data_IF_510817384998
#
_entry.id   IF_510817384998
#
_cell.length_a   1.000
_cell.length_b   1.000
_cell.length_c   1.000
_cell.angle_alpha   90.00
_cell.angle_beta   90.00
_cell.angle_gamma   90.00
#
_symmetry.space_group_name_H-M   'P 1'
#
loop_
_entity.id
_entity.type
_entity.pdbx_description
1 polymer ?
#
# COMPACT_ATOMS: atom_id res chain seq x y z
N UNK A 1 -2.54 37.55 -21.15
CA UNK A 1 -1.49 37.96 -20.31
C UNK A 1 -1.10 36.19 -21.00
N UNK A 2 -0.26 36.06 -22.02
CA UNK A 2 0.27 34.81 -21.77
C UNK A 2 1.70 34.74 -20.88
N UNK A 3 2.04 33.80 -20.14
CA UNK A 3 2.97 33.56 -18.90
C UNK A 3 4.26 33.24 -19.77
N UNK A 4 5.16 33.46 -19.71
CA UNK A 4 6.58 33.16 -20.27
C UNK A 4 6.89 31.75 -19.85
N UNK A 5 7.71 31.70 -20.56
CA UNK A 5 8.10 29.83 -20.35
C UNK A 5 9.09 29.80 -19.62
N UNK A 6 9.78 30.95 -18.85
CA UNK A 6 10.71 31.35 -17.57
C UNK A 6 9.99 31.43 -16.12
N UNK A 7 8.70 32.01 -16.60
CA UNK A 7 7.50 31.70 -15.54
C UNK A 7 6.66 30.48 -15.48
N UNK A 8 6.62 29.35 -16.07
CA UNK A 8 6.43 28.02 -16.12
C UNK A 8 7.65 27.47 -15.49
N UNK A 9 9.07 27.91 -16.32
CA UNK A 9 9.82 26.99 -15.53
C UNK A 9 10.34 27.01 -14.22
N UNK A 10 10.02 28.67 -13.70
CA UNK A 10 10.03 28.76 -11.99
C UNK A 10 9.50 28.20 -11.30
N UNK A 11 7.85 28.08 -11.82
CA UNK A 11 7.05 27.49 -11.28
C UNK A 11 6.97 25.68 -11.60
N UNK A 12 7.48 24.40 -12.12
CA UNK A 12 8.04 23.55 -12.31
C UNK A 12 9.32 23.34 -11.16
N UNK A 13 9.91 24.47 -10.92
CA UNK A 13 11.62 24.32 -10.31
C UNK A 13 10.93 24.47 -8.58
N UNK A 14 9.77 24.85 -8.47
CA UNK A 14 9.14 25.27 -6.82
C UNK A 14 8.48 24.30 -6.02
N UNK A 15 8.20 22.95 -7.26
CA UNK A 15 7.34 21.74 -6.85
C UNK A 15 8.00 20.25 -6.68
N UNK A 16 9.44 21.09 -6.62
CA UNK A 16 10.33 18.99 -6.66
C UNK A 16 10.78 18.71 -5.72
N UNK A 17 11.34 19.47 -4.56
CA UNK A 17 12.05 19.05 -3.62
C UNK A 17 11.73 18.69 -2.43
N UNK A 18 10.45 18.33 -1.99
CA UNK A 18 9.71 17.31 -1.14
C UNK A 18 9.87 16.16 -0.82
N UNK A 19 9.43 15.79 -2.37
CA UNK A 19 8.64 14.08 -2.80
C UNK A 19 9.53 13.41 -2.76
N UNK A 20 10.78 13.81 -3.33
CA UNK A 20 11.84 13.00 -3.71
C UNK A 20 12.28 11.88 -2.95
N UNK A 21 12.69 12.23 -1.23
CA UNK A 21 13.34 11.60 -0.42
C UNK A 21 12.69 10.55 -0.14
N UNK A 22 11.07 10.68 0.20
CA UNK A 22 10.35 9.85 0.42
C UNK A 22 10.62 8.05 0.20
N UNK A 23 10.69 7.33 0.85
CA UNK A 23 11.03 5.73 0.86
C UNK A 23 9.83 5.22 -0.33
N UNK A 24 10.07 4.47 -1.02
CA UNK A 24 9.12 3.69 -1.61
C UNK A 24 8.01 2.58 -1.30
N UNK A 25 8.79 2.31 0.21
CA UNK A 25 8.59 1.14 0.92
C UNK A 25 8.60 1.36 1.86
N UNK A 26 8.55 0.38 3.34
CA UNK A 26 8.53 0.48 4.58
C UNK A 26 9.99 -0.28 4.62
N UNK A 27 10.90 0.77 5.78
CA UNK A 27 11.96 0.32 5.89
C UNK A 27 12.06 -1.03 7.11
N UNK A 28 13.56 -1.44 6.84
CA UNK A 28 13.63 -2.50 7.64
C UNK A 28 14.70 -1.80 8.73
N UNK A 29 14.33 -1.87 9.69
CA UNK A 29 14.51 -1.43 10.96
C UNK A 29 14.00 -0.32 11.92
N UNK A 30 13.29 0.08 11.58
CA UNK A 30 12.04 1.14 11.67
C UNK A 30 11.98 0.92 13.39
N UNK A 31 12.00 2.28 14.37
CA UNK A 31 11.18 2.44 15.32
C UNK A 31 9.67 2.81 15.41
N UNK A 32 9.51 3.87 14.09
CA UNK A 32 7.82 4.48 13.69
C UNK A 32 7.00 2.71 13.15
N UNK A 33 5.86 2.84 13.41
CA UNK A 33 4.70 1.81 12.40
C UNK A 33 4.35 2.33 11.61
N UNK A 34 4.17 3.77 11.39
CA UNK A 34 3.70 3.76 10.33
C UNK A 34 4.70 5.30 9.79
N UNK A 35 4.60 5.18 8.34
CA UNK A 35 5.17 5.75 7.64
C UNK A 35 4.57 6.62 6.22
N UNK A 36 5.28 7.36 5.88
CA UNK A 36 4.76 8.26 4.75
C UNK A 36 5.59 7.60 3.31
N UNK A 37 4.95 6.82 2.45
CA UNK A 37 5.67 5.87 1.45
C UNK A 37 5.19 7.11 0.36
N UNK A 38 6.29 7.01 -1.13
CA UNK A 38 6.07 7.54 -2.35
C UNK A 38 6.43 6.53 -3.27
N UNK A 39 4.85 6.06 -3.19
CA UNK A 39 5.08 5.10 -5.18
C UNK A 39 4.71 5.45 -6.25
N UNK A 40 5.46 5.73 -7.24
CA UNK A 40 5.56 5.88 -8.66
C UNK A 40 4.28 5.96 -9.16
N UNK A 41 4.14 7.64 -9.64
CA UNK A 41 2.24 7.54 -10.34
C UNK A 41 1.48 8.22 -9.01
N UNK A 42 1.68 7.82 -8.01
CA UNK A 42 0.53 8.24 -6.83
C UNK A 42 1.29 9.75 -5.59
N UNK A 43 0.04 10.42 -5.19
CA UNK A 43 0.50 11.07 -4.22
C UNK A 43 1.06 10.36 -3.08
N UNK A 44 1.73 11.05 -2.10
CA UNK A 44 1.91 10.49 -0.83
C UNK A 44 1.63 10.19 0.01
N UNK A 45 1.49 8.85 1.03
CA UNK A 45 0.43 8.29 1.66
C UNK A 45 0.70 7.57 2.76
N UNK A 46 0.48 7.62 3.28
CA UNK A 46 0.45 6.98 5.18
C UNK A 46 0.23 5.24 4.89
N UNK A 47 0.97 4.32 5.10
CA UNK A 47 1.09 3.56 5.52
C UNK A 47 1.56 2.60 6.85
N UNK A 48 0.84 1.63 7.56
CA UNK A 48 1.91 1.14 8.63
C UNK A 48 2.83 0.20 8.35
N UNK A 49 4.07 0.18 8.90
CA UNK A 49 4.73 -1.32 8.46
C UNK A 49 5.07 -2.03 9.98
N UNK A 50 5.06 -3.36 9.27
CA UNK A 50 5.06 -4.46 10.08
C UNK A 50 6.14 -4.82 11.06
N UNK A 51 5.66 -4.66 12.58
CA UNK A 51 6.63 -4.71 13.64
C UNK A 51 7.52 -6.06 13.70
N UNK A 52 6.55 -6.87 13.29
CA UNK A 52 7.07 -8.73 13.24
C UNK A 52 8.11 -8.77 12.34
N UNK A 53 7.69 -8.42 11.29
CA UNK A 53 8.29 -8.53 9.90
C UNK A 53 8.89 -7.54 9.14
N UNK A 54 10.20 -7.04 9.69
CA UNK A 54 10.91 -5.72 9.06
C UNK A 54 10.21 -5.85 7.16
N UNK A 55 10.88 -4.52 6.86
CA UNK A 55 10.24 -3.98 5.69
C UNK A 55 9.14 -4.99 5.04
N UNK A 56 8.15 -4.95 5.96
CA UNK A 56 6.60 -5.30 5.14
C UNK A 56 5.96 -4.01 5.72
N UNK A 57 4.70 -3.67 4.44
CA UNK A 57 4.08 -2.84 4.55
C UNK A 57 2.51 -3.50 4.57
N UNK A 58 1.97 -3.20 5.53
CA UNK A 58 0.35 -3.52 6.30
C UNK A 58 -0.77 -2.93 5.11
N UNK A 59 -1.14 -3.69 3.83
CA UNK A 59 -2.01 -3.61 3.52
C UNK A 59 -3.70 -3.38 3.66
N UNK A 60 -3.82 -4.57 4.49
CA UNK A 60 -5.20 -5.06 5.23
C UNK A 60 -5.07 -5.49 6.47
N UNK A 61 -5.83 -4.65 7.77
CA UNK A 61 -5.46 -4.89 9.02
C UNK A 61 -7.10 -5.04 9.53
N UNK A 62 -7.26 -6.46 10.19
CA UNK A 62 -8.27 -6.67 10.64
C UNK A 62 -7.90 -7.16 12.58
N UNK A 63 -8.51 -6.52 13.25
CA UNK A 63 -8.21 -7.17 14.83
C UNK A 63 -9.62 -7.06 15.66
N UNK A 64 -10.82 -6.15 15.85
CA UNK A 64 -11.74 -5.74 16.66
C UNK A 64 -12.82 -5.51 16.09
N UNK A 65 -12.43 -5.33 14.30
CA UNK A 65 -14.41 -4.97 13.76
C UNK A 65 -14.79 -3.28 13.95
N UNK A 66 -14.05 -2.98 14.06
CA UNK A 66 -14.03 -1.09 14.44
C UNK A 66 -14.27 -0.61 13.03
N UNK A 67 -13.69 -1.33 12.07
CA UNK A 67 -14.05 -0.74 10.77
C UNK A 67 -15.13 -1.69 10.13
N UNK A 68 -16.04 -0.76 8.97
CA UNK A 68 -16.50 -1.59 8.37
C UNK A 68 -16.32 -1.96 7.02
N UNK A 69 -16.20 -3.25 6.75
CA UNK A 69 -15.67 -4.06 5.07
C UNK A 69 -16.89 -3.81 3.92
N UNK A 70 -17.93 -3.92 4.37
CA UNK A 70 -19.25 -4.12 3.70
C UNK A 70 -19.21 -1.92 3.22
N UNK A 71 -18.19 -2.01 1.77
CA UNK A 71 -17.92 -0.87 1.41
C UNK A 71 -17.97 -0.86 -0.44
N UNK A 72 -18.18 0.21 -0.84
CA UNK A 72 -18.38 0.27 -2.02
C UNK A 72 -17.06 0.33 -2.92
N UNK A 73 -17.43 0.07 -3.93
CA UNK A 73 -16.35 0.11 -5.62
C UNK A 73 -15.61 1.07 -5.49
N UNK A 74 -16.22 2.28 -5.15
CA UNK A 74 -14.95 3.62 -4.79
C UNK A 74 -13.97 3.55 -3.79
N UNK A 75 -14.90 2.96 -2.68
CA UNK A 75 -14.33 2.82 -0.98
C UNK A 75 -13.29 1.67 -1.32
N UNK A 76 -13.16 0.93 -1.85
CA UNK A 76 -12.11 -0.05 -2.37
C UNK A 76 -10.96 -0.19 -2.90
N UNK A 77 -11.63 1.12 -3.80
CA UNK A 77 -10.24 1.84 -5.01
C UNK A 77 -9.50 2.55 -4.12
N UNK A 78 -10.05 3.55 -3.36
CA UNK A 78 -9.89 4.64 -2.61
C UNK A 78 -8.56 4.05 -1.40
N UNK A 79 -9.57 3.40 -1.08
CA UNK A 79 -8.78 2.47 0.50
C UNK A 79 -9.70 3.26 1.62
N UNK A 80 -10.31 2.55 2.88
CA UNK A 80 -10.82 3.16 3.87
C UNK A 80 -10.13 2.73 4.97
N UNK A 81 -11.02 3.71 6.44
CA UNK A 81 -10.48 2.77 7.89
C UNK A 81 -9.00 3.92 8.11
N UNK A 82 -8.73 3.48 9.21
CA UNK A 82 -7.39 4.12 10.14
C UNK A 82 -6.56 3.10 9.95
N UNK A 83 -5.07 3.78 9.15
CA UNK A 83 -4.12 3.22 9.24
C UNK A 83 -3.51 3.03 10.70
N UNK A 84 -3.61 3.49 11.68
CA UNK A 84 -3.61 3.11 13.43
C UNK A 84 -4.13 2.05 13.23
N UNK A 85 -5.30 2.03 12.93
CA UNK A 85 -6.48 0.44 13.66
C UNK A 85 -6.63 -0.45 12.37
N UNK A 86 -8.25 -0.82 12.12
CA UNK A 86 -8.89 -1.40 10.89
C UNK A 86 -8.51 -0.84 9.68
N UNK A 87 -7.88 -0.91 8.44
CA UNK A 87 -8.24 -0.41 7.41
C UNK A 87 -7.89 -1.46 6.37
N UNK A 88 -7.85 -1.00 4.99
CA UNK A 88 -7.55 -1.30 3.93
C UNK A 88 -7.06 -0.39 2.95
N UNK A 89 -5.83 -0.44 2.26
CA UNK A 89 -4.97 0.55 2.12
C UNK A 89 -5.60 0.92 0.20
N UNK A 90 -6.28 0.33 -0.32
CA UNK A 90 -7.40 0.56 -1.65
C UNK A 90 -6.03 -0.61 -2.79
N UNK A 91 -7.53 -0.52 -3.68
CA UNK A 91 -6.79 -1.51 -4.89
C UNK A 91 -6.09 -0.52 -5.54
N UNK A 92 -6.66 0.89 -5.73
CA UNK A 92 -5.33 1.43 -7.38
C UNK A 92 -4.22 1.89 -6.22
N UNK A 93 -3.89 1.70 -5.08
CA UNK A 93 -2.83 1.99 -4.06
C UNK A 93 -1.70 0.29 -4.51
N UNK A 94 -2.47 -0.31 -4.47
CA UNK A 94 -1.89 -1.88 -4.30
C UNK A 94 -1.94 -2.29 -5.85
N UNK A 95 -2.19 -1.89 -6.83
CA UNK A 95 -2.18 -2.25 -7.85
C UNK A 95 -1.01 -1.55 -8.64
N UNK A 96 -0.38 -0.08 -8.32
CA UNK A 96 0.22 0.52 -8.51
C UNK A 96 1.95 0.19 -8.23
N UNK A 97 1.94 -0.17 -6.72
CA UNK A 97 3.01 -1.01 -6.17
C UNK A 97 3.46 -1.90 -6.83
N UNK A 98 2.36 -3.42 -7.11
CA UNK A 98 2.50 -4.40 -7.82
C UNK A 98 2.82 -4.33 -9.37
N UNK A 99 2.66 -3.00 -10.28
CA UNK A 99 3.43 -2.54 -11.22
C UNK A 99 4.40 -2.53 -11.41
N UNK A 100 5.06 -1.98 -10.06
CA UNK A 100 6.38 -1.33 -10.38
C UNK A 100 7.19 -2.17 -10.38
N UNK A 101 7.24 -3.21 -9.51
CA UNK A 101 8.28 -4.73 -9.23
C UNK A 101 7.22 -5.36 -8.71
N UNK A 102 7.90 -7.12 -8.70
CA UNK A 102 7.79 -8.11 -8.16
C UNK A 102 7.30 -7.74 -6.39
N UNK A 103 6.49 -8.39 -5.82
CA UNK A 103 5.99 -8.31 -4.27
C UNK A 103 5.68 -9.63 -4.14
N UNK A 104 6.04 -10.44 -2.81
CA UNK A 104 5.50 -11.08 -2.42
C UNK A 104 4.25 -10.90 -1.19
N UNK A 105 3.36 -12.00 -1.04
CA UNK A 105 2.31 -11.16 -0.26
C UNK A 105 2.62 -12.14 1.07
N UNK A 106 2.52 -12.24 2.40
CA UNK A 106 1.84 -12.65 3.52
C UNK A 106 0.75 -12.12 4.40
N UNK A 107 -0.15 -13.26 4.50
CA UNK A 107 -1.21 -13.47 5.48
C UNK A 107 -1.05 -13.67 6.62
N UNK A 108 -1.45 -13.23 7.81
CA UNK A 108 -1.61 -13.84 8.86
C UNK A 108 -3.03 -13.74 9.41
N UNK A 109 -3.62 -15.18 10.05
CA UNK A 109 -4.70 -15.18 10.18
C UNK A 109 -5.06 -15.44 11.64
N UNK A 110 -5.80 -15.02 12.56
CA UNK A 110 -5.83 -14.89 13.72
C UNK A 110 -6.82 -16.10 14.08
N UNK A 111 -6.81 -17.43 15.32
CA UNK A 111 -8.13 -18.08 15.54
C UNK A 111 -8.48 -17.83 16.83
N UNK A 112 -9.73 -18.02 16.73
CA UNK A 112 -10.55 -17.87 18.11
C UNK A 112 -9.84 -18.84 19.19
N UNK A 113 -9.36 -20.00 18.37
CA UNK A 113 -8.86 -20.64 19.80
C UNK A 113 -7.24 -19.85 20.36
N UNK A 114 -6.81 -18.76 19.97
CA UNK A 114 -5.47 -18.26 19.68
C UNK A 114 -4.62 -18.46 19.40
N UNK A 115 -4.57 -19.72 18.18
CA UNK A 115 -3.78 -19.72 17.30
C UNK A 115 -3.44 -18.47 16.28
N UNK A 116 -2.43 -18.97 15.26
CA UNK A 116 -1.96 -18.49 14.06
C UNK A 116 -2.10 -19.36 13.10
N UNK A 117 -2.57 -18.87 12.12
CA UNK A 117 -2.26 -19.72 11.32
C UNK A 117 -1.45 -18.19 9.50
N UNK A 118 -1.12 -18.81 8.89
CA UNK A 118 -0.01 -17.52 7.65
C UNK A 118 0.00 -18.57 6.62
N UNK A 119 -0.10 -17.72 5.66
CA UNK A 119 0.29 -18.07 4.23
C UNK A 119 1.04 -17.05 3.04
N UNK A 120 1.84 -17.59 2.72
CA UNK A 120 2.88 -16.42 2.07
C UNK A 120 3.05 -17.12 0.32
N UNK A 121 3.15 -16.23 -0.37
CA UNK A 121 3.00 -15.93 -1.65
C UNK A 121 3.95 -15.23 -2.44
N UNK A 122 4.47 -15.64 -3.13
CA UNK A 122 6.12 -14.99 -3.61
C UNK A 122 5.88 -14.33 -5.07
N UNK A 123 4.86 -14.11 -5.74
CA UNK A 123 4.62 -13.42 -6.62
C UNK A 123 2.65 -12.90 -6.83
N UNK A 124 2.73 -11.53 -6.13
CA UNK A 124 1.35 -11.29 -6.26
C UNK A 124 2.00 -9.97 -6.98
N UNK A 125 0.08 -10.32 -7.57
CA UNK A 125 0.32 -9.13 -8.56
C UNK A 125 -1.38 -9.01 -8.73
N UNK A 126 -1.75 -7.53 -9.16
CA UNK A 126 -3.33 -7.34 -9.35
C UNK A 126 -3.62 -6.66 -10.81
N UNK A 127 -4.19 -6.41 -11.48
CA UNK A 127 -4.62 -5.81 -12.58
C UNK A 127 -4.63 -4.39 -12.08
N UNK A 128 -5.54 -3.86 -13.15
CA UNK A 128 -5.51 -2.16 -13.32
C UNK A 128 -7.43 -2.20 -12.92
N UNK A 129 -7.61 -1.33 -12.61
CA UNK A 129 -9.36 -0.56 -12.86
C UNK A 129 -9.97 -1.44 -13.78
N UNK A 130 -9.36 -1.15 -15.38
CA UNK A 130 -10.10 -1.50 -16.48
C UNK A 130 -10.27 -3.27 -16.09
N UNK A 131 -9.28 -3.69 -15.77
CA UNK A 131 -9.47 -4.79 -15.26
C UNK A 131 -10.15 -5.42 -14.22
N UNK A 132 -11.00 -4.52 -13.55
CA UNK A 132 -11.30 -4.84 -12.46
C UNK A 132 -10.73 -4.86 -11.09
N UNK A 133 -9.23 -4.84 -11.10
CA UNK A 133 -8.19 -4.97 -10.17
C UNK A 133 -8.30 -6.62 -9.69
N UNK A 134 -8.12 -7.39 -11.32
CA UNK A 134 -8.24 -8.87 -10.98
C UNK A 134 -7.17 -9.41 -10.44
N UNK A 135 -6.89 -10.26 -9.61
CA UNK A 135 -5.88 -10.97 -9.15
C UNK A 135 -4.91 -12.05 -9.99
N UNK A 136 -4.22 -11.26 -11.02
CA UNK A 136 -3.05 -11.43 -11.57
C UNK A 136 -2.32 -12.82 -11.59
N UNK A 137 -1.82 -12.61 -10.09
CA UNK A 137 -0.91 -14.15 -9.80
C UNK A 137 -0.72 -13.93 -8.45
N UNK A 138 -0.27 -14.79 -7.92
CA UNK A 138 0.40 -14.78 -6.32
C UNK A 138 0.91 -15.90 -6.25
N UNK A 139 1.73 -16.71 -7.34
CA UNK A 139 3.03 -17.44 -7.56
C UNK A 139 2.26 -18.76 -6.67
N UNK A 140 3.74 -19.03 -5.93
CA UNK A 140 3.72 -20.65 -5.47
C UNK A 140 3.29 -20.06 -3.97
N UNK A 141 2.47 -20.96 -3.21
CA UNK A 141 1.83 -20.64 -1.68
C UNK A 141 2.81 -21.74 -0.73
N UNK A 142 3.60 -21.03 0.01
CA UNK A 142 4.37 -21.77 1.48
C UNK A 142 3.45 -21.87 2.59
N UNK A 143 3.05 -22.91 3.61
CA UNK A 143 2.60 -22.78 4.73
C UNK A 143 4.41 -22.57 5.70
N UNK A 144 4.53 -21.14 6.44
CA UNK A 144 5.42 -21.01 7.31
C UNK A 144 4.58 -21.07 8.35
#
# INVERSE_FOLDING_TARGET
MEKTNSELSSQLSGCRKSDENLPDSCPSGSRNWIYQIKVRGLEPFKVPCSKALPGWTVIQRRIDGSENFKRTWVEYKNGFGDVSGEFFIGLEKLHRMTETRPHELYIKLGKPDGSTSYAHYDDFKIGSEKEYYELKNVGKHSVR
#
